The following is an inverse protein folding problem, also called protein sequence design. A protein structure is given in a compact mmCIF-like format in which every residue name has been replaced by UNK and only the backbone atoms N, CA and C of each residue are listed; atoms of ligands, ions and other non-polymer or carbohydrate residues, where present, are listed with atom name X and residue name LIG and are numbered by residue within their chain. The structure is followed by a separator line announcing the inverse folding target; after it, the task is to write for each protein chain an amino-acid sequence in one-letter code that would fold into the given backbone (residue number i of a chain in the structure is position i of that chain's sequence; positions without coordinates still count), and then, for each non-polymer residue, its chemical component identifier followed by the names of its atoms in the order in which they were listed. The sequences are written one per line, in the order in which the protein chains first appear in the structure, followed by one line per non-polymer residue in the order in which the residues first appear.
data_IF_409061726893
#
_entry.id   IF_409061726893
#
_cell.length_a   1.000
_cell.length_b   1.000
_cell.length_c   1.000
_cell.angle_alpha   90.00
_cell.angle_beta   90.00
_cell.angle_gamma   90.00
#
_symmetry.space_group_name_H-M   'P 1'
#
loop_
_entity.id
_entity.type
_entity.pdbx_description
1 polymer ?
#
# COMPACT_ATOMS: atom_id res chain seq x y z
N UNK A 1 -6.50 31.42 9.02
CA UNK A 1 -6.77 30.06 9.23
C UNK A 1 -6.05 29.06 9.57
N UNK A 2 -6.18 27.81 10.52
CA UNK A 2 -5.73 26.95 10.91
C UNK A 2 -6.20 25.93 10.13
N UNK A 3 -5.09 25.36 9.60
CA UNK A 3 -5.01 23.78 8.76
C UNK A 3 -5.19 22.62 9.58
N UNK A 4 -6.00 21.81 9.86
CA UNK A 4 -6.24 20.71 10.68
C UNK A 4 -5.41 19.75 10.06
N UNK A 5 -4.52 18.80 10.66
CA UNK A 5 -3.44 17.89 10.49
C UNK A 5 -3.94 16.80 10.49
N UNK A 6 -4.27 15.92 9.16
CA UNK A 6 -4.56 14.62 9.09
C UNK A 6 -3.48 13.70 9.14
N UNK A 7 -3.36 13.40 10.56
CA UNK A 7 -2.30 12.37 10.65
C UNK A 7 -2.37 11.12 10.89
N UNK A 8 -1.51 10.26 9.94
CA UNK A 8 -2.01 8.85 10.25
C UNK A 8 -1.26 8.11 10.70
N UNK A 9 -0.67 8.47 11.53
CA UNK A 9 -0.04 7.46 12.61
C UNK A 9 -0.88 7.14 14.23
N UNK A 10 -2.38 7.73 14.21
CA UNK A 10 -3.45 6.56 15.29
C UNK A 10 -3.52 5.71 14.13
N UNK A 11 -4.63 6.14 12.89
CA UNK A 11 -4.77 5.03 11.98
C UNK A 11 -4.43 3.56 12.05
N UNK A 12 -3.15 4.12 11.59
CA UNK A 12 -1.72 3.25 11.51
C UNK A 12 -1.58 2.32 12.72
N UNK A 13 -1.81 3.15 14.07
CA UNK A 13 -2.10 2.08 15.30
C UNK A 13 -3.21 1.21 15.10
N UNK A 14 -3.96 1.29 14.97
CA UNK A 14 -5.47 0.97 14.93
C UNK A 14 -5.33 -0.28 13.79
N UNK A 15 -4.87 0.02 12.30
CA UNK A 15 -4.57 -1.50 12.12
C UNK A 15 -3.57 -2.29 12.21
N UNK A 16 -2.09 -2.09 13.07
CA UNK A 16 -1.61 -2.38 13.92
C UNK A 16 -2.35 -3.30 14.88
N UNK A 17 -2.88 -3.05 15.79
CA UNK A 17 -3.49 -3.84 17.02
C UNK A 17 -4.48 -4.87 16.07
N UNK A 18 -4.85 -4.46 14.90
CA UNK A 18 -6.26 -5.81 14.20
C UNK A 18 -5.27 -6.60 13.87
N UNK A 19 -4.11 -5.72 13.12
CA UNK A 19 -2.52 -7.40 12.40
C UNK A 19 -2.79 -8.06 13.71
N UNK A 20 -2.23 -7.54 14.70
CA UNK A 20 -1.82 -7.95 16.23
C UNK A 20 -2.94 -9.27 16.84
N UNK A 21 -4.40 -8.72 16.43
CA UNK A 21 -5.44 -10.07 16.78
C UNK A 21 -5.48 -11.07 15.92
N UNK A 22 -5.00 -10.78 14.69
CA UNK A 22 -5.74 -11.54 13.47
C UNK A 22 -4.17 -12.35 13.50
N UNK A 23 -3.08 -12.01 13.85
CA UNK A 23 -2.12 -13.06 13.83
C UNK A 23 -2.08 -14.09 15.23
N UNK A 24 -2.97 -13.25 16.18
CA UNK A 24 -3.12 -14.01 17.24
C UNK A 24 -4.25 -15.59 17.25
N UNK A 25 -5.21 -15.28 16.46
CA UNK A 25 -6.02 -16.03 15.83
C UNK A 25 -5.28 -17.08 14.90
N UNK A 26 -4.75 -16.74 14.07
CA UNK A 26 -4.04 -17.69 12.97
C UNK A 26 -2.92 -18.75 13.31
N UNK A 27 -2.56 -18.26 14.55
CA UNK A 27 -1.71 -19.00 15.45
C UNK A 27 -2.25 -20.32 16.42
N UNK A 28 -3.11 -19.60 16.69
CA UNK A 28 -4.19 -20.98 17.29
C UNK A 28 -4.36 -21.54 16.22
N UNK A 29 -4.40 -21.72 15.40
CA UNK A 29 -4.71 -22.41 13.77
C UNK A 29 -3.60 -23.12 13.58
N UNK A 30 -2.43 -23.12 13.75
CA UNK A 30 -1.06 -23.11 13.33
C UNK A 30 -0.33 -22.38 12.33
N UNK A 31 -1.07 -21.18 12.18
CA UNK A 31 -0.59 -20.43 10.26
C UNK A 31 0.15 -19.49 11.43
N UNK A 32 1.28 -19.16 10.78
CA UNK A 32 2.15 -17.99 11.18
C UNK A 32 2.09 -17.21 9.70
N UNK A 33 1.37 -15.84 9.90
CA UNK A 33 1.53 -15.03 8.66
C UNK A 33 3.12 -14.82 8.33
N UNK A 34 3.05 -14.84 6.79
CA UNK A 34 4.73 -14.25 6.69
C UNK A 34 4.63 -13.52 4.98
N UNK A 35 5.46 -12.53 5.29
CA UNK A 35 5.32 -11.39 4.12
C UNK A 35 6.79 -11.66 3.56
N UNK A 36 7.10 -11.76 2.54
CA UNK A 36 8.07 -11.86 1.39
C UNK A 36 8.51 -10.66 0.93
N UNK A 37 9.38 -9.70 1.05
CA UNK A 37 9.54 -8.35 0.39
C UNK A 37 10.92 -8.53 -0.50
N UNK A 38 10.45 -8.31 -1.57
CA UNK A 38 11.58 -8.84 -2.75
C UNK A 38 12.53 -7.42 -3.38
N UNK A 39 13.50 -7.04 -3.14
CA UNK A 39 14.32 -6.09 -3.70
C UNK A 39 15.78 -6.03 -4.37
N UNK A 40 16.11 -5.08 -5.69
CA UNK A 40 17.43 -5.40 -6.35
C UNK A 40 17.73 -4.10 -6.53
N UNK A 41 18.05 -3.45 -5.72
CA UNK A 41 18.38 -2.08 -5.70
C UNK A 41 19.95 -1.83 -4.83
N UNK A 42 20.62 -0.69 -5.20
CA UNK A 42 21.64 0.10 -4.29
C UNK A 42 21.17 1.00 -3.84
N UNK A 43 20.10 1.33 -3.98
CA UNK A 43 19.23 2.54 -3.17
C UNK A 43 19.29 2.54 -1.82
N UNK A 44 19.78 3.14 -0.82
CA UNK A 44 19.70 3.67 0.49
C UNK A 44 18.37 3.67 0.99
N UNK A 45 17.61 4.56 0.40
CA UNK A 45 16.43 5.00 0.85
C UNK A 45 14.93 3.55 0.41
N UNK A 46 15.65 2.88 -0.27
CA UNK A 46 14.92 1.89 -0.17
C UNK A 46 14.99 0.70 0.98
N UNK A 47 16.52 0.30 0.91
CA UNK A 47 16.51 -0.38 2.65
C UNK A 47 16.42 -0.10 3.29
N UNK A 48 16.01 1.79 3.91
CA UNK A 48 16.08 2.15 5.11
C UNK A 48 14.51 1.63 5.01
N UNK A 49 13.24 2.07 4.02
CA UNK A 49 11.87 1.79 3.60
C UNK A 49 11.78 -0.03 4.36
N UNK A 50 12.17 -1.00 3.70
CA UNK A 50 12.04 -2.60 3.75
C UNK A 50 12.64 -2.46 5.61
N UNK A 51 13.74 -1.98 6.11
CA UNK A 51 14.03 -2.32 7.62
C UNK A 51 12.77 -1.98 8.11
N UNK A 52 11.94 -0.94 7.85
CA UNK A 52 10.83 -0.21 8.48
C UNK A 52 9.39 -1.25 8.30
N UNK A 53 9.40 -2.37 7.15
CA UNK A 53 8.49 -3.00 7.18
C UNK A 53 8.60 -4.35 8.25
N UNK A 54 10.40 -4.04 7.62
CA UNK A 54 10.57 -5.54 8.75
C UNK A 54 10.02 -5.54 10.57
N UNK A 55 10.52 -4.62 11.06
CA UNK A 55 10.48 -3.88 12.35
C UNK A 55 9.05 -4.01 12.25
N UNK A 56 8.33 -3.13 11.71
CA UNK A 56 6.68 -3.46 11.53
C UNK A 56 5.97 -4.84 11.75
N UNK A 57 6.82 -5.30 10.55
CA UNK A 57 6.29 -7.07 10.99
C UNK A 57 6.78 -7.71 11.99
N UNK A 58 7.85 -7.60 12.73
CA UNK A 58 8.28 -8.10 13.66
C UNK A 58 7.32 -7.89 15.42
N UNK A 59 7.28 -6.29 15.06
CA UNK A 59 6.07 -5.69 15.80
C UNK A 59 4.89 -6.70 16.21
N UNK A 60 4.16 -6.55 15.31
CA UNK A 60 2.96 -7.39 14.92
C UNK A 60 2.76 -8.99 14.50
N UNK A 61 4.27 -9.58 14.73
CA UNK A 61 3.79 -11.00 15.23
C UNK A 61 4.23 -11.67 13.56
N UNK A 62 4.32 -11.25 12.61
CA UNK A 62 4.17 -11.26 11.10
C UNK A 62 5.83 -11.62 10.77
N UNK A 63 5.83 -12.91 9.97
CA UNK A 63 7.01 -12.86 9.64
C UNK A 63 7.84 -12.56 8.48
N UNK A 64 8.89 -11.85 8.36
CA UNK A 64 9.14 -11.34 7.16
C UNK A 64 10.74 -11.57 6.86
N UNK A 65 10.35 -11.69 5.48
CA UNK A 65 11.38 -12.62 4.26
C UNK A 65 11.91 -11.22 3.84
N UNK A 66 12.96 -10.84 3.38
CA UNK A 66 13.74 -10.00 2.69
C UNK A 66 14.01 -10.54 1.80
N UNK A 67 14.19 -10.80 0.47
CA UNK A 67 15.15 -10.79 -0.43
C UNK A 67 15.65 -10.10 -1.35
N UNK A 68 16.68 -10.03 -1.06
CA UNK A 68 17.85 -8.54 -1.49
C UNK A 68 18.59 -9.46 -2.88
N UNK A 69 18.63 -9.16 -3.76
CA UNK A 69 18.69 -10.14 -5.07
C UNK A 69 19.97 -9.07 -5.51
N UNK A 70 20.68 -7.60 -5.23
CA UNK A 70 21.64 -6.77 -5.41
C UNK A 70 20.82 -6.03 -6.79
N UNK A 71 21.45 -4.98 -7.16
CA UNK A 71 21.85 -4.35 -7.92
C UNK A 71 21.61 -4.83 -9.54
N UNK A 72 22.52 -5.71 -9.24
CA UNK A 72 23.17 -6.33 -10.66
C UNK A 72 21.59 -7.52 -11.39
N UNK A 73 20.83 -7.73 -10.15
CA UNK A 73 19.64 -8.74 -10.38
C UNK A 73 19.03 -8.42 -11.81
N UNK A 74 18.88 -9.36 -12.45
CA UNK A 74 18.67 -9.79 -14.01
C UNK A 74 17.28 -9.95 -13.98
N UNK A 75 16.08 -9.49 -14.95
CA UNK A 75 14.76 -9.86 -15.08
C UNK A 75 14.61 -10.97 -14.69
N UNK A 76 15.08 -11.87 -15.49
CA UNK A 76 14.79 -13.87 -15.41
C UNK A 76 15.08 -14.23 -13.91
N UNK A 77 15.82 -13.78 -13.18
CA UNK A 77 16.31 -13.92 -11.42
C UNK A 77 15.30 -13.59 -11.11
N UNK A 78 14.46 -11.88 -11.13
CA UNK A 78 13.92 -11.45 -10.16
C UNK A 78 12.14 -12.45 -10.86
N UNK A 79 11.89 -12.95 -12.05
CA UNK A 79 11.03 -13.36 -12.33
C UNK A 79 11.03 -15.04 -11.91
N UNK A 80 11.99 -15.60 -11.88
CA UNK A 80 12.16 -17.02 -10.94
C UNK A 80 11.53 -17.08 -9.71
N UNK A 81 12.34 -15.83 -9.09
CA UNK A 81 12.00 -15.93 -7.64
C UNK A 81 10.90 -15.28 -6.77
N UNK A 82 9.98 -14.41 -7.97
CA UNK A 82 8.82 -14.50 -7.57
C UNK A 82 7.88 -15.26 -8.41
N UNK A 83 7.89 -16.16 -8.85
CA UNK A 83 7.70 -17.36 -9.57
C UNK A 83 7.10 -18.46 -8.22
N UNK A 84 8.70 -18.68 -7.77
CA UNK A 84 9.04 -19.31 -6.38
C UNK A 84 8.06 -19.22 -5.02
N UNK A 85 7.90 -17.79 -4.38
CA UNK A 85 7.43 -17.14 -3.60
C UNK A 85 5.84 -17.29 -3.88
N UNK A 86 5.38 -17.12 -5.30
CA UNK A 86 4.08 -17.09 -5.55
C UNK A 86 3.38 -19.10 -5.28
N UNK A 87 4.38 -19.74 -5.39
CA UNK A 87 4.06 -21.35 -5.42
C UNK A 87 4.13 -21.83 -3.79
N UNK A 88 5.19 -21.21 -3.31
CA UNK A 88 5.34 -21.55 -2.02
C UNK A 88 4.21 -21.07 -1.20
N UNK A 89 3.42 -22.32 -0.08
CA UNK A 89 2.51 -21.94 0.97
C UNK A 89 2.43 -21.25 2.10
N UNK A 90 4.24 -21.67 2.48
CA UNK A 90 4.26 -20.51 3.95
C UNK A 90 4.49 -18.98 3.87
N UNK A 91 4.46 -19.00 2.38
CA UNK A 91 3.91 -17.39 2.23
C UNK A 91 2.57 -16.69 1.71
N UNK A 92 2.58 -15.48 2.53
CA UNK A 92 1.10 -15.27 2.46
C UNK A 92 1.09 -14.02 1.84
N UNK A 93 2.07 -13.09 1.53
CA UNK A 93 2.10 -11.80 1.08
C UNK A 93 3.79 -11.56 0.37
N UNK A 94 3.58 -10.94 -0.60
CA UNK A 94 4.84 -10.77 -1.77
C UNK A 94 4.68 -9.41 -2.25
N UNK A 95 5.65 -8.44 -1.32
CA UNK A 95 6.08 -7.07 -2.11
C UNK A 95 7.14 -6.69 -3.17
N UNK A 96 7.22 -6.63 -4.57
CA UNK A 96 8.44 -5.96 -5.16
C UNK A 96 8.36 -4.75 -4.81
N UNK A 97 9.77 -4.62 -4.29
CA UNK A 97 10.44 -3.20 -4.18
C UNK A 97 10.87 -2.59 -5.56
N UNK A 98 10.51 -0.93 -5.42
CA UNK A 98 10.84 -0.67 -6.74
C UNK A 98 11.89 0.67 -5.58
N UNK A 99 12.68 1.11 -6.11
CA UNK A 99 13.41 0.74 -8.24
C UNK A 99 14.13 -0.30 -8.14
N UNK A 100 13.53 -0.97 -9.43
CA UNK A 100 14.37 -1.76 -9.81
C UNK A 100 15.91 -2.01 -10.74
N UNK A 101 16.67 -2.87 -10.98
CA UNK A 101 18.24 -2.23 -11.73
C UNK A 101 17.49 -1.89 -13.13
N UNK A 102 18.84 -1.04 -13.72
CA UNK A 102 18.62 -0.62 -15.28
C UNK A 102 17.95 -1.72 -16.34
N UNK A 103 17.06 -1.53 -16.68
CA UNK A 103 16.64 -1.96 -18.21
C UNK A 103 15.40 -2.90 -17.92
N UNK A 104 15.58 -3.48 -16.37
CA UNK A 104 14.26 -4.23 -15.55
C UNK A 104 13.05 -3.57 -16.00
N UNK A 105 11.92 -4.69 -16.46
CA UNK A 105 10.37 -3.69 -16.25
C UNK A 105 9.24 -4.39 -15.17
N UNK A 106 9.16 -3.38 -14.72
CA UNK A 106 8.24 -4.08 -13.42
C UNK A 106 6.95 -4.92 -13.81
N UNK A 107 6.48 -3.93 -15.14
CA UNK A 107 5.41 -4.47 -15.87
C UNK A 107 5.90 -6.01 -16.42
N UNK A 108 6.67 -6.42 -16.65
CA UNK A 108 7.16 -7.58 -16.76
C UNK A 108 6.82 -8.70 -15.53
N UNK A 109 7.27 -8.07 -14.11
CA UNK A 109 7.03 -9.23 -13.17
C UNK A 109 5.91 -8.87 -12.02
N UNK A 110 5.21 -7.91 -11.95
CA UNK A 110 4.15 -7.77 -11.14
C UNK A 110 3.23 -9.04 -11.26
N UNK A 111 3.03 -8.78 -12.82
CA UNK A 111 2.04 -10.03 -13.01
C UNK A 111 2.54 -11.63 -12.68
N UNK A 112 3.15 -11.99 -12.65
CA UNK A 112 4.30 -13.42 -11.69
C UNK A 112 4.04 -13.72 -9.88
N UNK A 113 3.27 -12.25 -9.30
CA UNK A 113 2.90 -12.41 -8.14
C UNK A 113 1.47 -13.23 -8.42
N UNK A 114 1.43 -14.30 -7.35
CA UNK A 114 0.07 -14.46 -7.48
C UNK A 114 -0.84 -13.41 -6.92
N UNK A 115 -2.59 -12.94 -7.49
CA UNK A 115 -3.31 -12.24 -6.56
C UNK A 115 -3.78 -12.48 -5.78
N UNK A 116 -4.00 -13.67 -4.81
CA UNK A 116 -3.94 -13.86 -3.89
C UNK A 116 -3.11 -13.36 -2.52
N UNK A 117 -1.77 -13.21 -3.34
CA UNK A 117 -0.36 -12.83 -2.47
C UNK A 117 0.12 -11.24 -2.84
N UNK A 118 -0.39 -10.65 -3.94
CA UNK A 118 -0.37 -9.32 -3.98
C UNK A 118 -1.02 -8.40 -3.33
N UNK A 119 -0.27 -8.10 -2.15
CA UNK A 119 -0.71 -7.80 -0.85
C UNK A 119 -0.53 -6.05 -0.92
N UNK A 120 0.96 -5.80 -2.13
CA UNK A 120 0.73 -4.39 -2.80
C UNK A 120 -0.46 -3.83 -3.67
N UNK A 121 -1.07 -4.83 -4.10
CA UNK A 121 -2.07 -4.56 -5.38
C UNK A 121 -1.74 -4.03 -6.48
N UNK A 122 -0.43 -4.76 -6.96
CA UNK A 122 0.15 -4.30 -8.17
C UNK A 122 0.20 -5.17 -9.26
N UNK A 123 -0.51 -6.61 -9.26
CA UNK A 123 -0.91 -7.37 -10.20
C UNK A 123 -1.91 -6.57 -11.26
N UNK A 124 -1.65 -6.30 -12.79
CA UNK A 124 -2.79 -6.02 -13.68
C UNK A 124 -4.31 -6.60 -13.21
N UNK A 125 -3.71 -7.90 -12.45
CA UNK A 125 -5.60 -8.51 -12.29
C UNK A 125 -6.21 -8.36 -11.33
N UNK A 126 -5.11 -7.61 -10.01
CA UNK A 126 -5.76 -7.37 -8.92
C UNK A 126 -6.24 -5.47 -9.31
N UNK A 127 -5.74 -4.54 -10.25
CA UNK A 127 -6.19 -3.65 -10.17
C UNK A 127 -7.48 -3.75 -11.61
N UNK A 128 -7.50 -4.95 -12.34
CA UNK A 128 -8.61 -5.08 -13.25
C UNK A 128 -10.20 -5.52 -12.82
N UNK A 129 -9.80 -6.23 -11.15
CA UNK A 129 -10.79 -7.10 -10.54
C UNK A 129 -11.24 -5.45 -9.70
N UNK A 130 -10.40 -4.88 -9.21
CA UNK A 130 -11.00 -3.63 -8.39
C UNK A 130 -11.43 -2.40 -9.94
N UNK A 131 -11.12 -2.38 -10.72
CA UNK A 131 -11.67 -1.79 -11.65
C UNK A 131 -13.44 -2.14 -12.27
N UNK A 132 -13.57 -3.13 -12.00
CA UNK A 132 -15.23 -3.86 -12.12
C UNK A 132 -15.76 -3.88 -10.43
N UNK A 133 -15.20 -3.37 -9.60
CA UNK A 133 -15.78 -3.85 -8.27
C UNK A 133 -15.78 -5.33 -7.54
N UNK A 134 -15.08 -6.00 -7.98
CA UNK A 134 -14.93 -7.27 -8.17
C UNK A 134 -13.78 -7.65 -6.64
N UNK A 135 -13.35 -8.32 -5.90
CA UNK A 135 -12.90 -8.37 -4.70
C UNK A 135 -11.47 -8.44 -4.86
N UNK A 136 -10.88 -7.66 -4.10
CA UNK A 136 -8.42 -8.06 -5.12
C UNK A 136 -8.05 -6.98 -3.20
N UNK A 137 -7.50 -6.89 -3.32
CA UNK A 137 -5.91 -6.17 -2.42
C UNK A 137 -5.76 -4.95 -3.46
N UNK A 138 -6.14 -3.81 -2.94
CA UNK A 138 -6.17 -2.41 -3.47
C UNK A 138 -4.89 -1.79 -3.44
N UNK A 139 -3.90 -1.61 -4.22
CA UNK A 139 -2.43 -1.09 -3.68
C UNK A 139 -2.32 -0.58 -2.39
N UNK A 140 -1.76 -0.99 -1.71
CA UNK A 140 -1.38 -0.07 -0.27
C UNK A 140 -1.55 1.44 -0.25
N UNK A 141 -0.94 2.22 -1.12
CA UNK A 141 -0.71 3.52 -0.87
C UNK A 141 -2.13 4.13 -1.48
N UNK A 142 -2.56 3.61 -2.22
CA UNK A 142 -4.37 4.19 -2.80
C UNK A 142 -5.21 4.04 -1.56
N UNK A 143 -5.23 2.99 -1.04
CA UNK A 143 -5.92 2.64 -0.35
C UNK A 143 -5.56 3.34 1.44
N UNK A 144 -4.62 3.59 1.38
CA UNK A 144 -4.22 4.49 2.29
C UNK A 144 -4.78 5.85 2.19
N UNK A 145 -4.76 6.61 1.28
CA UNK A 145 -5.60 7.66 1.15
C UNK A 145 -6.47 7.49 1.84
N UNK A 146 -7.84 6.92 1.02
CA UNK A 146 -8.76 6.58 1.76
C UNK A 146 -9.62 6.34 2.79
N UNK A 147 -8.47 5.32 3.69
CA UNK A 147 -8.35 5.10 4.66
C UNK A 147 -8.69 6.50 5.70
N UNK A 148 -7.38 7.27 5.55
CA UNK A 148 -7.47 8.76 5.93
C UNK A 148 -8.30 9.75 5.90
N UNK A 149 -8.72 9.78 4.41
CA UNK A 149 -10.34 10.27 4.50
C UNK A 149 -11.74 10.37 4.94
N UNK A 150 -11.61 8.93 5.10
CA UNK A 150 -12.60 8.03 6.23
C UNK A 150 -12.85 7.92 7.76
N UNK A 151 -11.44 7.74 8.16
CA UNK A 151 -11.16 8.05 9.35
C UNK A 151 -11.21 9.59 10.35
N UNK A 152 -10.96 10.55 9.24
CA UNK A 152 -11.14 11.91 9.40
C UNK A 152 -12.98 12.41 8.70
N UNK A 153 -13.20 11.55 8.67
CA UNK A 153 -14.81 11.54 7.95
C UNK A 153 -14.94 12.76 7.07
N UNK A 154 -13.66 12.52 6.09
CA UNK A 154 -14.02 13.97 4.89
C UNK A 154 -15.01 13.47 4.07
N UNK A 155 -16.01 13.40 4.11
CA UNK A 155 -16.89 13.01 2.86
C UNK A 155 -16.53 13.22 1.23
N UNK A 156 -16.83 12.04 0.91
CA UNK A 156 -16.32 12.00 -0.71
C UNK A 156 -17.86 12.03 -1.63
N UNK A 157 -18.50 11.64 -1.54
CA UNK A 157 -19.70 11.01 -2.36
C UNK A 157 -20.34 13.05 -2.67
N UNK A 158 -19.93 13.10 -3.71
CA UNK A 158 -20.90 14.22 -4.67
C UNK A 158 -19.55 15.12 -4.70
N UNK A 159 -18.74 14.41 -4.16
CA UNK A 159 -17.29 15.74 -3.84
C UNK A 159 -16.46 15.81 -5.61
N UNK A 160 -15.46 17.06 -5.67
CA UNK A 160 -14.76 17.18 -6.39
C UNK A 160 -13.15 16.71 -6.05
N UNK A 161 -12.76 15.71 -6.24
CA UNK A 161 -11.35 15.58 -5.99
C UNK A 161 -10.45 15.20 -7.34
N UNK A 162 -9.68 15.75 -6.90
CA UNK A 162 -7.86 16.07 -7.72
C UNK A 162 -7.21 15.01 -7.62
N UNK A 163 -6.74 14.01 -7.94
CA UNK A 163 -5.73 13.33 -8.09
C UNK A 163 -4.62 13.83 -9.07
N UNK A 164 -3.12 13.92 -8.60
CA UNK A 164 -1.92 14.57 -9.11
C UNK A 164 -1.51 13.63 -9.28
N UNK A 165 -1.21 12.95 -10.15
CA UNK A 165 -0.31 11.84 -10.53
C UNK A 165 -1.38 10.73 -11.67
N UNK A 166 -0.87 9.74 -12.05
CA UNK A 166 -1.52 8.39 -12.78
C UNK A 166 -0.20 7.12 -12.81
N UNK A 167 0.44 7.12 -11.96
CA UNK A 167 1.09 5.92 -11.45
C UNK A 167 0.00 4.52 -11.44
N UNK A 168 0.58 3.67 -11.90
CA UNK A 168 -0.31 1.99 -12.14
C UNK A 168 -0.58 1.80 -10.37
N UNK A 169 0.44 2.33 -9.44
CA UNK A 169 0.30 1.90 -7.86
C UNK A 169 -0.49 2.66 -6.93
N UNK A 170 -0.57 4.07 -7.86
CA UNK A 170 -1.46 5.11 -6.70
C UNK A 170 -2.40 5.40 -7.45
N UNK A 171 -1.87 6.51 -8.41
CA UNK A 171 -3.12 7.76 -8.84
C UNK A 171 -3.81 6.85 -9.60
N UNK A 172 -4.05 5.66 -10.70
CA UNK A 172 -4.97 5.31 -10.88
C UNK A 172 -5.91 4.19 -10.47
N UNK A 173 -5.48 3.58 -9.59
CA UNK A 173 -6.30 2.81 -8.46
C UNK A 173 -6.86 4.04 -7.63
N UNK A 174 -6.31 4.90 -7.48
CA UNK A 174 -6.97 5.73 -6.26
C UNK A 174 -8.25 6.38 -6.94
N UNK A 175 -8.02 6.55 -7.94
CA UNK A 175 -9.24 7.45 -8.90
C UNK A 175 -10.36 5.71 -8.79
N UNK A 176 -9.88 5.11 -8.63
CA UNK A 176 -10.81 3.92 -8.90
C UNK A 176 -11.62 3.65 -8.07
N UNK A 177 -10.70 3.61 -6.50
CA UNK A 177 -11.13 3.70 -5.03
C UNK A 177 -12.02 5.03 -5.33
N UNK A 178 -11.67 6.26 -5.15
CA UNK A 178 -12.55 7.60 -5.32
C UNK A 178 -13.59 7.02 -5.69
N UNK A 179 -14.18 7.05 -7.02
CA UNK A 179 -14.88 6.73 -8.35
C UNK A 179 -15.91 5.86 -7.51
N UNK A 180 -15.88 4.50 -6.82
CA UNK A 180 -16.15 3.81 -5.82
C UNK A 180 -16.91 3.86 -4.52
N UNK A 181 -16.42 5.39 -4.41
CA UNK A 181 -16.92 6.15 -3.44
C UNK A 181 -17.88 7.63 -4.05
N UNK A 182 -18.52 7.04 -4.85
CA UNK A 182 -19.49 8.38 -5.24
C UNK A 182 -18.64 9.82 -5.65
N UNK A 183 -17.39 9.71 -5.64
CA UNK A 183 -16.82 11.32 -5.88
C UNK A 183 -16.36 11.19 -7.49
N UNK A 184 -16.57 12.82 -7.26
CA UNK A 184 -16.48 13.21 -9.36
C UNK A 184 -14.67 13.27 -9.27
N UNK A 185 -14.10 12.21 -9.39
CA UNK A 185 -12.47 12.45 -10.05
C UNK A 185 -12.11 13.23 -11.34
N UNK A 186 -11.32 13.72 -11.17
CA UNK A 186 -10.21 14.48 -11.95
C UNK A 186 -8.86 14.20 -12.00
N UNK A 187 -8.24 13.34 -12.88
CA UNK A 187 -6.65 13.27 -12.75
C UNK A 187 -6.12 13.81 -13.20
N UNK A 188 -5.09 14.61 -12.97
CA UNK A 188 -3.62 15.36 -13.58
C UNK A 188 -2.19 14.65 -13.76
N UNK A 189 -1.78 15.53 -14.28
CA UNK A 189 -0.42 14.99 -15.03
C UNK A 189 0.65 15.79 -15.13
N UNK A 190 1.89 15.35 -15.81
CA UNK A 190 2.48 16.44 -16.20
C UNK A 190 2.43 17.17 -17.89
N UNK A 191 1.41 16.78 -18.03
CA UNK A 191 0.80 17.08 -19.82
C UNK A 191 -0.72 17.71 -19.46
N UNK A 192 -1.32 17.91 -18.11
CA UNK A 192 -2.63 18.39 -17.95
C UNK A 192 -2.43 20.01 -17.65
N UNK A 193 -0.95 20.55 -18.13
CA UNK A 193 -1.03 22.07 -17.75
C UNK A 193 -1.23 22.45 -16.55
N UNK A 194 -0.93 24.05 -16.17
CA UNK A 194 -1.33 24.26 -14.82
C UNK A 194 -2.29 23.36 -13.79
N UNK A 195 -1.47 23.52 -12.87
CA UNK A 195 -2.20 22.64 -11.32
C UNK A 195 -3.37 23.52 -11.24
N UNK A 196 -3.21 24.52 -11.12
CA UNK A 196 -4.33 25.55 -10.10
C UNK A 196 -5.12 25.81 -10.66
N UNK A 197 -5.61 25.54 -12.42
CA UNK A 197 -6.96 25.16 -13.05
C UNK A 197 -8.15 23.98 -12.74
N UNK A 198 -7.19 22.84 -12.20
CA UNK A 198 -8.10 21.90 -11.51
C UNK A 198 -8.31 22.29 -10.03
N UNK A 199 -6.95 22.40 -9.58
CA UNK A 199 -6.80 22.03 -7.66
C UNK A 199 -7.64 23.15 -7.05
N UNK A 200 -7.90 24.38 -7.76
CA UNK A 200 -8.16 25.80 -6.73
C UNK A 200 -9.66 25.45 -6.37
N UNK A 201 -10.61 24.71 -7.21
CA UNK A 201 -11.59 24.68 -6.75
C UNK A 201 -12.05 23.10 -6.34
N UNK A 202 -11.28 22.11 -5.95
CA UNK A 202 -11.35 21.26 -5.55
C UNK A 202 -12.01 20.77 -3.91
N UNK A 203 -12.53 19.87 -3.76
CA UNK A 203 -12.71 19.75 -2.25
C UNK A 203 -11.80 18.91 -1.62
N UNK A 204 -11.09 18.32 -2.38
CA UNK A 204 -9.72 17.47 -2.08
C UNK A 204 -8.95 17.38 -2.98
N UNK A 205 -7.73 17.41 -2.84
CA UNK A 205 -6.89 17.43 -3.63
C UNK A 205 -5.35 16.47 -3.07
N UNK A 206 -5.28 15.15 -4.03
CA UNK A 206 -3.95 14.13 -3.88
C UNK A 206 -2.87 14.50 -4.90
N UNK A 207 -2.14 14.45 -4.16
CA UNK A 207 -1.00 14.89 -4.45
C UNK A 207 0.36 13.34 -4.52
N UNK A 208 0.41 12.69 -6.15
CA UNK A 208 1.21 11.91 -5.85
C UNK A 208 1.77 11.65 -6.90
N UNK A 209 2.89 12.62 -7.44
CA UNK A 209 3.89 12.95 -8.35
C UNK A 209 5.05 12.82 -8.49
N UNK A 210 5.73 12.36 -7.28
CA UNK A 210 6.96 12.04 -6.84
C UNK A 210 7.70 13.58 -7.21
N UNK A 211 7.34 14.58 -7.10
CA UNK A 211 8.02 15.94 -7.06
C UNK A 211 8.38 16.65 -6.25
N UNK A 212 9.13 16.81 -5.05
CA UNK A 212 9.00 17.87 -3.64
C UNK A 212 8.22 19.26 -3.94
N UNK A 213 7.34 19.65 -3.39
CA UNK A 213 7.14 20.76 -3.60
C UNK A 213 5.72 21.36 -4.80
N UNK A 214 5.53 20.32 -4.92
CA UNK A 214 5.13 20.68 -6.57
C UNK A 214 3.38 21.74 -6.84
N UNK A 215 2.94 21.29 -5.18
CA UNK A 215 1.73 21.81 -5.09
C UNK A 215 1.80 23.08 -3.72
N UNK A 216 1.53 24.57 -4.27
CA UNK A 216 2.14 25.05 -3.20
C UNK A 216 0.34 25.63 -2.71
N UNK A 217 0.43 27.11 -2.22
CA UNK A 217 -0.94 27.56 -1.51
C UNK A 217 -1.87 28.52 -2.49
N UNK A 218 -0.92 28.49 -3.32
CA UNK A 218 -1.79 29.32 -4.62
C UNK A 218 -2.25 27.81 -5.70
N UNK A 219 -2.41 26.98 -5.41
CA UNK A 219 -2.75 25.93 -5.87
C UNK A 219 -4.12 25.57 -5.12
N UNK A 220 -4.51 26.15 -3.51
CA UNK A 220 -6.03 25.56 -3.43
C UNK A 220 -6.55 26.71 -2.82
N UNK A 221 -7.23 26.43 -1.94
CA UNK A 221 -7.98 27.21 -1.31
C UNK A 221 -8.47 26.79 0.48
N UNK A 222 -9.45 27.83 1.08
CA UNK A 222 -9.47 27.42 2.28
C UNK A 222 -10.52 26.30 2.71
N UNK A 223 -10.95 25.69 1.94
CA UNK A 223 -11.59 24.73 2.08
C UNK A 223 -11.54 23.40 1.43
N UNK A 224 -10.31 23.53 1.01
CA UNK A 224 -9.36 22.32 0.15
C UNK A 224 -8.69 21.30 1.54
N UNK A 225 -8.91 20.24 1.20
CA UNK A 225 -8.61 18.78 1.62
C UNK A 225 -7.07 18.28 1.11
N UNK A 226 -5.74 18.50 1.58
CA UNK A 226 -4.72 18.00 0.93
C UNK A 226 -4.18 16.83 1.62
N UNK A 227 -4.13 15.32 0.64
CA UNK A 227 -3.19 14.70 1.10
C UNK A 227 -2.51 14.73 0.10
N UNK A 228 -1.24 14.24 0.61
CA UNK A 228 0.52 14.46 0.17
C UNK A 228 0.97 12.55 0.40
N UNK A 229 0.72 11.98 -0.56
CA UNK A 229 1.61 11.23 -0.91
C UNK A 229 2.88 10.53 -0.90
N UNK A 230 3.34 12.29 -1.63
CA UNK A 230 4.77 12.29 -2.12
C UNK A 230 5.78 12.13 -0.92
N UNK A 231 7.06 11.32 -1.44
CA UNK A 231 8.44 10.95 -0.38
C UNK A 231 9.37 11.21 -1.02
N UNK A 232 10.01 12.31 -0.80
CA UNK A 232 10.99 12.60 -1.53
C UNK A 232 12.22 13.25 -0.47
N UNK A 233 13.32 12.44 -0.85
CA UNK A 233 14.87 12.67 0.15
C UNK A 233 15.54 13.42 -0.64
N UNK A 234 15.27 14.58 0.19
CA UNK A 234 16.42 16.01 -0.18
C UNK A 234 17.99 16.01 -0.22
N UNK A 235 18.83 16.41 -0.26
CA UNK A 235 20.28 15.93 -0.48
C UNK A 235 20.97 16.11 1.15
N UNK A 236 20.02 16.87 2.41
CA UNK A 236 20.29 17.17 3.61
C UNK A 236 19.85 15.70 4.38
N UNK A 237 19.09 15.04 3.33
CA UNK A 237 18.46 13.68 4.03
C UNK A 237 17.10 13.70 4.74
N UNK A 238 16.47 14.86 5.03
CA UNK A 238 15.88 14.89 4.95
C UNK A 238 14.33 14.89 4.06
N UNK A 239 12.73 14.25 4.36
CA UNK A 239 11.87 13.41 4.15
C UNK A 239 10.91 14.49 3.72
N UNK A 240 10.90 14.78 2.44
CA UNK A 240 9.54 16.25 2.32
C UNK A 240 8.67 15.38 1.40
N UNK A 241 7.46 15.86 1.12
CA UNK A 241 6.57 15.32 0.09
C UNK A 241 6.46 16.24 -1.21
N UNK A 242 5.26 16.01 -1.58
CA UNK A 242 5.39 16.96 -3.00
C UNK A 242 4.44 18.12 -3.02
N UNK A 243 3.95 18.40 -1.57
CA UNK A 243 2.97 20.30 -1.17
C UNK A 243 4.36 20.42 -0.48
N UNK A 244 4.12 21.64 -0.73
CA UNK A 244 5.18 23.22 -0.23
C UNK A 244 4.30 23.03 1.28
N UNK A 245 4.35 22.49 1.79
CA UNK A 245 3.56 22.38 3.44
C UNK A 245 3.62 23.91 3.85
N UNK A 246 4.72 24.54 4.15
CA UNK A 246 4.62 25.85 4.45
C UNK A 246 3.61 26.92 3.89
N UNK A 247 3.53 26.83 2.63
CA UNK A 247 2.60 27.45 2.13
C UNK A 247 0.86 27.24 2.10
N UNK A 248 1.20 25.90 2.20
CA UNK A 248 -0.37 25.79 2.27
C UNK A 248 -0.98 25.29 3.58
N UNK A 249 0.10 25.27 4.46
CA UNK A 249 -0.64 25.03 5.92
C UNK A 249 -1.16 26.85 5.99
N UNK A 250 -2.12 27.17 6.81
CA UNK A 250 -2.72 27.90 6.79
C UNK A 250 -3.63 28.66 5.82
N UNK A 251 -3.60 28.19 4.88
CA UNK A 251 -4.48 27.93 3.18
C UNK A 251 -5.55 26.58 3.42
N UNK A 252 -4.72 25.92 3.34
CA UNK A 252 -5.79 24.50 3.39
C UNK A 252 -6.68 24.48 4.30
N UNK A 253 -7.84 23.84 4.40
CA UNK A 253 -8.69 23.24 5.68
C UNK A 253 -7.85 22.24 6.36
N UNK A 254 -7.22 21.13 5.46
CA UNK A 254 -6.69 20.56 6.16
C UNK A 254 -5.30 19.78 5.36
N UNK A 255 -4.63 19.12 5.71
CA UNK A 255 -3.12 18.43 5.16
C UNK A 255 -2.30 17.40 5.90
N UNK A 256 -2.35 16.74 5.45
CA UNK A 256 -1.55 14.89 5.91
C UNK A 256 0.40 15.63 6.33
N UNK A 257 0.54 15.36 7.00
CA UNK A 257 1.92 15.81 7.25
C UNK A 257 3.17 14.57 6.44
N UNK A 258 4.06 15.14 5.74
CA UNK A 258 5.19 14.25 5.55
C UNK A 258 6.33 14.50 6.51
N UNK A 259 6.78 13.18 7.10
CA UNK A 259 6.28 12.04 7.86
C UNK A 259 5.37 12.17 8.06
N UNK A 260 4.70 10.88 8.77
CA UNK A 260 3.65 10.54 9.39
C UNK A 260 1.89 10.89 9.05
N UNK A 261 2.04 11.09 7.70
CA UNK A 261 0.77 10.46 7.28
C UNK A 261 0.77 9.68 6.26
N UNK A 262 0.13 9.77 4.94
CA UNK A 262 0.11 8.44 4.15
C UNK A 262 0.65 7.04 4.31
N UNK A 263 2.35 7.05 4.07
CA UNK A 263 3.23 6.66 4.47
C UNK A 263 3.15 5.79 5.73
N UNK A 264 2.89 6.27 6.70
CA UNK A 264 2.51 5.49 8.02
C UNK A 264 1.48 4.37 7.73
N UNK A 265 0.49 4.67 7.39
CA UNK A 265 -0.51 4.04 7.00
C UNK A 265 -0.58 3.13 6.32
N UNK A 266 0.18 3.05 4.86
CA UNK A 266 0.55 1.98 4.36
C UNK A 266 1.46 0.76 4.53
N UNK A 267 2.43 1.30 5.26
CA UNK A 267 3.30 -0.24 5.99
C UNK A 267 2.50 -0.61 6.74
N UNK A 268 0.99 -0.26 7.51
CA UNK A 268 -0.04 -0.89 8.65
C UNK A 268 -0.93 -2.00 7.67
N UNK A 269 -1.09 -0.92 6.39
CA UNK A 269 -2.19 -1.91 5.42
C UNK A 269 -1.44 -3.24 5.04
N UNK A 270 -0.14 -2.97 4.45
CA UNK A 270 1.06 -4.01 3.95
C UNK A 270 0.28 -5.49 4.82
N UNK A 271 0.95 -5.21 6.15
CA UNK A 271 1.00 -6.00 7.28
C UNK A 271 -0.79 -6.37 7.56
N UNK A 272 -1.51 -5.91 7.39
CA UNK A 272 -3.06 -6.36 6.89
C UNK A 272 -3.31 -7.02 6.10
N UNK A 273 -2.96 -6.60 4.94
CA UNK A 273 -3.41 -7.33 3.84
C UNK A 273 -2.36 -8.31 4.13
N UNK A 274 -1.50 -8.98 4.45
CA UNK A 274 -0.73 -10.27 4.69
C UNK A 274 -1.38 -10.96 5.12
N UNK A 275 -1.68 -10.63 6.79
CA UNK A 275 -2.90 -11.59 7.85
C UNK A 275 -4.53 -11.77 6.73
N UNK A 276 -4.96 -10.67 5.84
CA UNK A 276 -5.99 -11.18 5.07
C UNK A 276 -5.50 -12.28 4.18
N UNK A 277 -4.56 -12.29 3.45
CA UNK A 277 -4.27 -13.31 2.74
C UNK A 277 -4.10 -14.31 3.20
N UNK A 278 -3.49 -14.60 4.70
CA UNK A 278 -2.95 -15.89 5.46
C UNK A 278 -4.58 -16.25 5.77
N UNK A 279 -5.11 -15.59 5.96
CA UNK A 279 -6.78 -15.92 6.71
C UNK A 279 -7.78 -16.51 5.43
N UNK A 280 -7.35 -15.82 3.91
CA UNK A 280 -8.04 -16.66 2.91
C UNK A 280 -7.56 -17.69 2.33
N UNK A 281 -6.15 -18.20 2.51
CA UNK A 281 -5.90 -19.21 2.27
C UNK A 281 -6.06 -20.30 2.99
N UNK A 282 -5.91 -20.22 4.50
CA UNK A 282 -6.55 -21.15 5.91
C UNK A 282 -7.87 -21.42 5.55
N UNK A 283 -9.13 -20.45 4.79
CA UNK A 283 -10.24 -20.93 4.51
C UNK A 283 -10.44 -21.40 3.36
N UNK A 284 -9.03 -21.44 2.24
CA UNK A 284 -9.45 -22.17 0.96
C UNK A 284 -8.81 -23.42 0.77
N UNK A 285 -8.17 -23.95 2.24
CA UNK A 285 -7.50 -25.33 2.32
C UNK A 285 -8.56 -26.02 2.30
N UNK A 286 -8.58 -27.59 1.73
CA UNK A 286 -9.33 -28.79 2.05
C UNK A 286 -8.60 -28.85 3.57
N UNK A 287 -9.91 -29.51 4.35
CA UNK A 287 -9.79 -29.82 5.57
C UNK A 287 -8.92 -30.95 5.78
N UNK A 288 -7.69 -30.80 6.46
CA UNK A 288 -6.93 -31.74 6.87
C UNK A 288 -7.30 -33.04 7.09
N UNK A 289 -6.80 -34.22 6.42
CA UNK A 289 -6.89 -34.99 6.33
C UNK A 289 -7.16 -35.82 7.90
N UNK A 290 -8.39 -36.30 8.71
CA UNK A 290 -8.40 -36.81 9.35
C UNK A 290 -7.44 -37.69 9.92
N UNK A 291 -6.55 -37.68 11.36
CA UNK A 291 -5.97 -38.91 11.47
C UNK A 291 -6.49 -40.08 11.64
N UNK A 292 -5.91 -41.20 10.88
CA UNK A 292 -6.66 -42.25 11.30
C UNK A 292 -6.54 -42.70 12.66
N UNK A 293 -7.37 -42.54 13.49
CA UNK A 293 -7.67 -43.64 14.72
C UNK A 293 -6.78 -45.09 14.63
N UNK A 294 -6.00 -45.68 15.24
CA UNK A 294 -5.55 -46.79 15.07
C UNK A 294 -6.92 -47.61 15.51
N UNK A 295 -7.32 -48.52 14.47
CA UNK A 295 -7.89 -49.61 14.62
C UNK A 295 -7.73 -50.20 15.68
N UNK A 296 -8.42 -50.36 16.72
CA UNK A 296 -7.98 -51.73 17.62
C UNK A 296 -8.80 -53.10 17.10
N UNK A 297 -7.42 -53.88 16.53
CA UNK A 297 -8.30 -55.04 16.73
C UNK A 297 -8.54 -55.88 17.97
N UNK A 298 -9.94 -55.99 18.24
CA UNK A 298 -9.98 -56.56 19.30
C UNK A 298 -10.18 -58.19 18.96
N UNK A 299 -8.89 -58.52 19.58
CA UNK A 299 -8.92 -60.08 19.72
C UNK A 299 -9.98 -61.14 19.99
N UNK A 300 -10.57 -61.86 18.74
CA UNK A 300 -11.35 -62.71 19.05
C UNK A 300 -11.25 -64.07 20.18
N UNK A 301 -11.40 -64.30 21.17
CA UNK A 301 -10.65 -65.41 21.73
C UNK A 301 -11.70 -66.42 21.24
#
# INVERSE_FOLDING_TARGET
MSTTVLSGKTLAGLFQQEVQEEVRSLQREGVRPVVAVVMATGDESTHWYVRSIERAAERAGVGCRIIDLGHDATEPVLASVLRDLSAEPSVNGIILQTPLPPGVRTDNLVGLIAPEKDIDGANPLSLGRLAVGQPAFAPATARSVVEILEHYRIPLAGKGVVVVGRSAVVGKPLSLLLLARDAAVTVCHSRSGPLARYTKDADVVVVAAGRAGLLGGSDVSSRTVVVDVGTNVLPDGSLVGDVHEASVTGTAAALTPVPGGVGSVTTALLLLHTVEAARRQVSSAPPAPKALEPRVLEAAG
#
